data_IF_904852380659
#
_entry.id   IF_904852380659
#
_cell.length_a   1.000
_cell.length_b   1.000
_cell.length_c   1.000
_cell.angle_alpha   90.00
_cell.angle_beta   90.00
_cell.angle_gamma   90.00
#
_symmetry.space_group_name_H-M   'P 1'
#
loop_
_entity.id
_entity.type
_entity.pdbx_description
1 polymer ?
#
# COMPACT_ATOMS: atom_id res chain seq x y z
N UNK A 1 10.72 -7.32 9.25
CA UNK A 1 9.87 -7.25 8.58
C UNK A 1 8.82 -7.01 9.19
N UNK A 2 7.68 -7.99 10.06
CA UNK A 2 6.33 -7.39 10.83
C UNK A 2 6.38 -6.31 10.94
N UNK A 3 7.18 -5.87 11.89
CA UNK A 3 7.41 -4.52 12.78
C UNK A 3 7.18 -3.66 11.74
N UNK A 4 8.36 -3.79 10.69
CA UNK A 4 7.59 -2.64 9.33
C UNK A 4 6.65 -2.80 8.37
N UNK A 5 5.61 -3.36 8.35
CA UNK A 5 4.37 -3.20 8.24
C UNK A 5 3.27 -2.89 9.23
N UNK A 6 3.61 -3.30 10.47
CA UNK A 6 3.06 -2.85 11.24
C UNK A 6 3.19 -1.40 11.53
N UNK A 7 4.27 -0.59 11.97
CA UNK A 7 4.12 0.53 12.18
C UNK A 7 3.94 1.79 10.85
N UNK A 8 4.49 1.06 9.62
CA UNK A 8 3.84 1.71 8.72
C UNK A 8 2.56 2.00 8.43
N UNK A 9 2.06 0.73 8.65
CA UNK A 9 0.12 0.52 8.37
C UNK A 9 -0.21 1.51 9.33
N UNK A 10 0.06 1.50 10.29
CA UNK A 10 -0.84 2.38 11.53
C UNK A 10 -1.00 3.81 10.89
N UNK A 11 0.31 4.68 10.38
CA UNK A 11 0.36 5.78 9.91
C UNK A 11 -0.37 6.02 8.96
N UNK A 12 -0.74 4.97 7.94
CA UNK A 12 -1.93 4.90 6.66
C UNK A 12 -3.21 5.24 7.13
N UNK A 13 -3.61 3.72 8.35
CA UNK A 13 -4.71 3.81 8.68
C UNK A 13 -4.76 5.16 9.15
N UNK A 14 -4.38 5.70 10.40
CA UNK A 14 -4.87 6.96 10.94
C UNK A 14 -4.85 7.66 10.41
N UNK A 15 -3.93 7.98 8.98
CA UNK A 15 -4.48 9.46 8.47
C UNK A 15 -5.60 9.05 7.72
N UNK A 16 -5.87 7.97 7.24
CA UNK A 16 -6.89 7.36 6.53
C UNK A 16 -8.36 7.64 7.57
N UNK A 17 -8.28 7.40 8.64
CA UNK A 17 -9.21 7.85 9.36
C UNK A 17 -9.20 9.62 9.55
N UNK A 18 -8.51 9.99 10.16
CA UNK A 18 -8.58 11.69 9.75
C UNK A 18 -8.95 11.94 8.56
N UNK A 19 -9.02 11.40 7.32
CA UNK A 19 -9.28 11.81 6.16
C UNK A 19 -10.89 11.49 5.71
N UNK A 20 -11.49 10.32 6.66
CA UNK A 20 -13.05 10.07 6.62
C UNK A 20 -12.94 10.80 7.77
N UNK A 21 -13.10 11.45 8.66
CA UNK A 21 -13.09 12.43 9.71
C UNK A 21 -13.84 13.85 8.47
N UNK A 22 -12.21 14.40 8.22
CA UNK A 22 -12.52 15.58 7.00
C UNK A 22 -13.64 15.42 6.08
N UNK A 23 -13.97 13.92 5.58
CA UNK A 23 -15.12 13.96 4.61
C UNK A 23 -16.34 14.14 4.79
N UNK A 24 -16.21 13.82 6.10
CA UNK A 24 -17.88 13.58 6.57
C UNK A 24 -18.15 15.00 7.28
N UNK A 25 -16.70 15.81 8.02
CA UNK A 25 -17.31 16.09 8.84
C UNK A 25 -16.97 18.01 8.46
N UNK A 26 -15.77 17.91 7.48
CA UNK A 26 -15.29 19.15 7.17
C UNK A 26 -16.40 19.94 6.27
N UNK A 27 -16.20 21.18 6.46
CA UNK A 27 -17.09 22.70 5.72
C UNK A 27 -16.30 23.24 4.46
N UNK A 28 -14.62 22.76 4.51
CA UNK A 28 -14.03 23.44 2.99
C UNK A 28 -13.77 22.52 1.57
N UNK A 29 -14.86 22.96 1.24
CA UNK A 29 -14.91 21.81 -0.01
C UNK A 29 -13.68 21.51 -0.64
N UNK A 30 -12.46 22.34 -0.80
CA UNK A 30 -11.63 22.19 -1.18
C UNK A 30 -10.37 20.56 -0.64
N UNK A 31 -10.56 20.79 0.47
CA UNK A 31 -9.62 19.89 1.60
C UNK A 31 -10.72 18.85 1.29
N UNK A 32 -12.00 18.58 1.74
CA UNK A 32 -13.03 17.60 1.58
C UNK A 32 -12.61 16.52 0.28
N UNK A 33 -12.34 17.33 -0.87
CA UNK A 33 -11.99 17.02 -2.35
C UNK A 33 -10.37 16.03 -2.26
N UNK A 34 -9.73 16.45 -1.53
CA UNK A 34 -8.36 15.83 -1.00
C UNK A 34 -8.82 14.69 0.03
N UNK A 35 -9.57 15.01 0.68
CA UNK A 35 -10.00 13.24 1.70
C UNK A 35 -10.82 12.45 0.96
N UNK A 36 -11.41 12.85 -0.23
CA UNK A 36 -12.80 12.11 -1.04
C UNK A 36 -11.54 11.37 -1.59
N UNK A 37 -10.00 11.56 -2.20
CA UNK A 37 -9.42 11.34 -3.28
C UNK A 37 -8.59 10.38 -2.44
N UNK A 38 -8.03 10.51 -1.31
CA UNK A 38 -7.32 9.65 -0.90
C UNK A 38 -8.06 8.55 0.21
N UNK A 39 -9.16 8.48 0.43
CA UNK A 39 -10.32 7.72 0.92
C UNK A 39 -10.63 6.78 -0.21
N UNK A 40 -10.71 7.15 -1.47
CA UNK A 40 -11.34 6.58 -2.40
C UNK A 40 -10.17 5.59 -3.11
N UNK A 41 -8.49 6.04 -2.90
CA UNK A 41 -7.49 4.89 -3.14
C UNK A 41 -6.89 4.45 -2.09
N UNK A 42 -7.35 5.28 -1.09
CA UNK A 42 -6.40 4.02 0.09
C UNK A 42 -6.86 3.29 0.32
N UNK A 43 -8.34 3.44 0.51
CA UNK A 43 -8.94 2.21 1.27
C UNK A 43 -8.93 0.70 0.77
N UNK A 44 -8.82 0.72 -0.33
CA UNK A 44 -8.90 -0.85 -0.66
C UNK A 44 -7.55 -0.98 -0.66
N UNK A 45 -6.58 -0.76 -0.92
CA UNK A 45 -5.00 -0.93 -0.65
C UNK A 45 -5.03 -1.36 1.14
N UNK A 46 -5.17 -0.53 2.13
CA UNK A 46 -5.31 -0.68 3.01
C UNK A 46 -5.90 -1.94 3.73
N UNK A 47 -7.46 -2.40 2.65
CA UNK A 47 -8.31 -3.58 3.04
C UNK A 47 -7.06 -4.74 2.42
N UNK A 48 -6.71 -4.40 1.23
CA UNK A 48 -6.14 -5.78 0.72
C UNK A 48 -4.74 -6.12 1.24
N UNK A 49 -3.69 -5.13 1.24
CA UNK A 49 -2.31 -5.37 1.48
C UNK A 49 -2.25 -5.91 3.46
N UNK A 50 -2.98 -4.87 3.98
CA UNK A 50 -2.74 -4.66 5.61
C UNK A 50 -3.78 -5.67 5.94
N UNK A 51 -5.06 -6.31 5.54
CA UNK A 51 -5.56 -8.08 5.64
C UNK A 51 -4.42 -9.15 5.41
N UNK A 52 -3.88 -9.14 4.21
CA UNK A 52 -2.98 -10.33 3.32
C UNK A 52 -1.36 -10.12 4.49
N UNK A 53 -1.42 -8.97 5.15
CA UNK A 53 0.00 -8.85 6.16
C UNK A 53 -0.41 -9.47 7.04
N UNK A 54 -1.55 -8.71 7.65
CA UNK A 54 -1.94 -9.43 9.01
C UNK A 54 -1.96 -11.11 9.11
N UNK A 55 -2.80 -12.29 8.04
CA UNK A 55 -2.36 -13.33 8.13
C UNK A 55 -1.09 -14.24 7.85
N UNK A 56 -0.73 -13.04 7.08
CA UNK A 56 0.74 -13.59 6.87
C UNK A 56 1.84 -13.29 8.22
N UNK A 57 1.47 -12.08 8.70
CA UNK A 57 2.56 -11.83 9.83
C UNK A 57 1.50 -12.37 11.66
N UNK A 58 0.77 -12.91 11.52
CA UNK A 58 -0.05 -13.90 12.57
C UNK A 58 0.38 -15.25 12.40
N UNK A 59 0.93 -16.05 11.19
CA UNK A 59 1.65 -17.26 10.77
C UNK A 59 3.45 -17.10 11.07
N UNK A 60 3.31 -16.29 10.78
CA UNK A 60 5.17 -15.74 11.00
C UNK A 60 5.36 -15.58 12.32
N UNK A 61 4.36 -15.24 13.21
CA UNK A 61 4.11 -15.20 15.19
C UNK A 61 4.25 -16.35 15.40
N UNK A 62 3.27 -17.04 14.88
CA UNK A 62 3.09 -18.91 15.01
C UNK A 62 4.18 -19.28 15.01
N UNK A 63 5.33 -19.41 14.37
CA UNK A 63 5.87 -19.76 14.09
C UNK A 63 7.73 -19.28 14.96
N UNK A 64 7.39 -18.09 15.34
CA UNK A 64 8.27 -17.99 16.68
C UNK A 64 8.36 -18.39 17.87
N UNK A 65 6.64 -19.02 18.14
CA UNK A 65 6.95 -19.85 19.36
C UNK A 65 6.72 -21.47 19.25
N UNK A 66 7.14 -21.75 17.74
CA UNK A 66 7.55 -23.42 17.63
C UNK A 66 5.86 -24.21 17.81
N UNK A 67 6.15 -25.02 18.42
CA UNK A 67 5.15 -26.33 18.87
C UNK A 67 4.25 -25.76 19.42
N UNK A 68 4.77 -24.35 20.51
CA UNK A 68 3.36 -24.07 21.40
C UNK A 68 2.50 -23.35 20.94
N UNK A 69 3.28 -22.37 19.33
CA UNK A 69 2.24 -21.45 18.82
C UNK A 69 1.25 -22.47 17.92
N UNK A 70 1.16 -23.50 17.86
CA UNK A 70 -0.14 -24.45 17.31
C UNK A 70 -0.94 -24.97 18.84
N UNK A 71 -0.98 -24.49 20.16
CA UNK A 71 -1.58 -25.03 20.69
C UNK A 71 -2.28 -24.21 21.66
N UNK A 72 -3.58 -24.44 21.47
CA UNK A 72 -4.70 -23.22 21.74
C UNK A 72 -4.70 -22.70 22.89
N UNK A 73 -3.88 -23.17 23.86
CA UNK A 73 -3.50 -22.24 25.63
C UNK A 73 -2.64 -21.18 25.06
N UNK A 74 -1.48 -21.14 23.80
CA UNK A 74 -0.79 -19.78 23.83
C UNK A 74 -1.58 -19.00 22.95
N UNK A 75 -2.77 -19.24 22.42
CA UNK A 75 -3.68 -18.30 21.68
C UNK A 75 -3.33 -17.96 20.34
N UNK A 76 -1.74 -18.09 19.69
CA UNK A 76 -1.41 -17.59 18.11
C UNK A 76 -2.38 -18.00 17.26
N UNK A 77 -2.78 -19.43 17.76
CA UNK A 77 -3.62 -20.54 16.63
C UNK A 77 -4.54 -19.97 16.06
N UNK A 78 -5.70 -19.05 17.41
CA UNK A 78 -6.29 -18.26 17.28
C UNK A 78 -6.75 -17.06 16.29
N UNK A 79 -5.37 -16.58 16.24
CA UNK A 79 -5.03 -14.92 15.80
C UNK A 79 -4.93 -15.37 14.01
N UNK A 80 -4.25 -16.60 13.78
CA UNK A 80 -4.04 -16.98 12.51
C UNK A 80 -5.24 -17.01 12.14
N UNK A 81 -6.39 -18.21 12.44
CA UNK A 81 -7.89 -18.38 11.89
C UNK A 81 -8.77 -16.97 12.27
N UNK A 82 -8.32 -16.10 13.09
CA UNK A 82 -9.16 -15.09 13.04
C UNK A 82 -9.24 -13.63 11.18
N UNK A 83 -7.72 -13.45 11.80
CA UNK A 83 -6.96 -12.82 10.73
C UNK A 83 -7.20 -13.43 9.02
N UNK A 84 -7.47 -14.72 8.87
CA UNK A 84 -8.24 -15.14 7.58
C UNK A 84 -9.33 -14.54 6.91
N UNK A 85 -10.54 -14.22 7.73
CA UNK A 85 -12.06 -14.24 7.06
C UNK A 85 -11.62 -12.74 6.86
N UNK A 86 -10.72 -11.31 7.44
CA UNK A 86 -10.56 -10.22 6.91
C UNK A 86 -10.13 -10.17 5.11
N UNK A 87 -9.75 -11.13 4.91
CA UNK A 87 -8.74 -10.66 3.27
C UNK A 87 -10.07 -11.24 2.38
N UNK A 88 -11.02 -11.59 3.04
CA UNK A 88 -12.26 -12.45 2.54
C UNK A 88 -13.87 -11.58 2.66
N UNK A 89 -14.04 -10.82 3.48
CA UNK A 89 -15.17 -10.57 3.97
C UNK A 89 -15.21 -8.54 3.28
N UNK A 90 -16.03 -8.35 2.84
CA UNK A 90 -16.04 -6.50 2.32
C UNK A 90 -15.28 -6.55 1.10
N UNK A 91 -15.53 -7.79 0.33
CA UNK A 91 -14.96 -7.68 -1.07
C UNK A 91 -13.63 -8.65 -0.81
N UNK A 92 -13.03 -9.53 -1.39
CA UNK A 92 -11.81 -10.26 -1.50
C UNK A 92 -10.80 -9.97 -1.95
N UNK A 93 -9.63 -9.75 -1.61
CA UNK A 93 -8.38 -8.80 -1.98
C UNK A 93 -7.90 -8.87 -3.22
N UNK A 94 -8.65 -9.79 -4.51
CA UNK A 94 -8.27 -9.32 -5.75
C UNK A 94 -9.21 -8.43 -6.31
N UNK A 95 -10.69 -8.61 -5.11
CA UNK A 95 -11.34 -7.46 -5.77
C UNK A 95 -11.16 -6.37 -5.51
N UNK A 96 -10.49 -6.26 -4.34
CA UNK A 96 -10.02 -5.11 -4.00
C UNK A 96 -8.90 -4.35 -4.49
N UNK A 97 -8.22 -5.19 -4.93
CA UNK A 97 -7.27 -5.09 -6.37
C UNK A 97 -7.94 -4.55 -7.70
N UNK A 98 -8.78 -5.11 -8.17
CA UNK A 98 -9.24 -4.77 -9.37
C UNK A 98 -10.31 -3.65 -9.52
N UNK A 99 -10.89 -3.33 -7.75
CA UNK A 99 -11.32 -2.19 -7.68
C UNK A 99 -10.45 -1.23 -8.04
N UNK A 100 -9.56 -1.10 -7.63
CA UNK A 100 -8.25 0.19 -7.63
C UNK A 100 -7.90 0.40 -8.85
N UNK A 101 -7.63 -0.08 -9.47
CA UNK A 101 -7.30 -0.57 -10.64
C UNK A 101 -8.04 0.02 -11.96
N UNK A 102 -9.17 -0.93 -11.84
CA UNK A 102 -9.96 -0.85 -12.87
C UNK A 102 -11.15 0.59 -12.54
N UNK A 103 -11.54 0.65 -11.71
CA UNK A 103 -12.77 1.67 -11.28
C UNK A 103 -12.01 2.62 -10.60
N UNK A 104 -11.16 2.87 -10.41
CA UNK A 104 -10.59 4.07 -9.34
C UNK A 104 -9.16 4.77 -10.15
N UNK A 105 -8.55 4.05 -11.29
CA UNK A 105 -7.35 4.21 -11.40
C UNK A 105 -7.43 4.62 -12.93
N UNK A 106 -7.95 3.58 -13.95
CA UNK A 106 -8.33 3.21 -15.57
C UNK A 106 -9.09 4.87 -15.26
N UNK A 107 -10.36 4.89 -15.44
CA UNK A 107 -11.56 5.92 -15.51
C UNK A 107 -11.26 7.24 -16.11
N UNK A 108 -10.22 7.38 -15.34
CA UNK A 108 -9.82 9.00 -15.17
C UNK A 108 -8.23 9.39 -15.87
N UNK A 109 -8.09 8.62 -16.42
CA UNK A 109 -6.47 8.35 -17.12
C UNK A 109 -5.56 8.44 -15.87
N UNK A 110 -5.89 7.95 -14.57
CA UNK A 110 -4.84 7.85 -13.48
C UNK A 110 -4.50 9.63 -12.96
N UNK A 111 -5.30 9.98 -12.86
CA UNK A 111 -5.77 11.59 -12.98
C UNK A 111 -5.65 11.69 -11.25
N UNK A 112 -6.71 11.25 -10.86
CA UNK A 112 -6.83 11.20 -9.53
C UNK A 112 -5.28 10.35 -8.34
N UNK A 113 -5.35 9.05 -9.16
CA UNK A 113 -3.45 8.59 -8.72
C UNK A 113 -2.43 9.93 -8.79
N UNK A 114 -2.26 9.86 -9.84
CA UNK A 114 -0.76 10.90 -10.02
C UNK A 114 -1.17 12.40 -9.14
N UNK A 115 -2.22 12.92 -8.57
CA UNK A 115 -2.52 14.07 -7.96
C UNK A 115 -2.39 13.55 -6.44
N UNK A 116 -2.63 12.01 -6.03
CA UNK A 116 -2.47 11.77 -4.58
C UNK A 116 -0.69 11.71 -4.34
N UNK A 117 -0.02 10.84 -5.34
CA UNK A 117 1.24 10.95 -5.21
C UNK A 117 2.04 11.81 -5.24
N UNK A 118 1.85 12.96 -6.16
CA UNK A 118 2.37 14.66 -6.32
C UNK A 118 1.96 14.84 -4.62
N UNK A 119 0.73 14.78 -4.04
CA UNK A 119 0.64 15.25 -2.63
C UNK A 119 1.88 14.74 -1.78
N UNK A 120 1.57 13.11 -1.67
CA UNK A 120 2.58 12.63 -1.24
C UNK A 120 4.17 13.33 -0.83
N UNK A 121 4.47 13.08 -2.04
CA UNK A 121 5.98 13.57 -2.39
C UNK A 121 6.08 15.01 -1.84
N UNK A 122 4.88 15.99 -1.66
CA UNK A 122 4.69 17.27 -1.50
C UNK A 122 5.12 17.05 0.20
N UNK A 123 4.53 16.22 0.96
CA UNK A 123 4.77 16.09 1.96
C UNK A 123 5.93 16.02 2.66
N UNK A 124 7.04 15.25 2.00
CA UNK A 124 7.97 14.52 2.49
C UNK A 124 8.95 15.89 2.77
N UNK A 125 10.23 15.75 3.36
CA UNK A 125 11.57 16.74 3.70
C UNK A 125 12.24 16.57 2.42
N UNK A 126 13.70 17.23 2.42
CA UNK A 126 14.38 17.24 1.35
C UNK A 126 15.64 16.26 1.69
N UNK A 127 16.35 15.64 2.60
CA UNK A 127 16.91 15.07 3.20
C UNK A 127 17.10 13.31 2.16
N UNK A 128 18.12 13.03 2.06
CA UNK A 128 18.28 11.90 1.34
C UNK A 128 17.15 10.50 0.68
N UNK A 129 16.72 9.99 1.87
CA UNK A 129 15.64 9.21 2.12
C UNK A 129 14.26 9.72 1.35
N UNK A 130 13.81 11.24 1.74
CA UNK A 130 12.71 11.58 1.57
C UNK A 130 13.03 11.74 -0.18
N UNK A 131 14.10 12.41 -0.47
CA UNK A 131 14.62 12.75 -1.98
C UNK A 131 14.21 11.28 -2.73
N UNK A 132 14.88 10.17 -1.64
CA UNK A 132 14.34 8.65 -2.80
C UNK A 132 13.24 8.90 -3.04
N UNK A 133 12.02 8.76 -2.03
CA UNK A 133 10.60 8.35 -2.04
C UNK A 133 10.08 9.29 -3.05
N UNK A 134 10.29 10.69 -3.05
CA UNK A 134 9.83 11.33 -4.78
C UNK A 134 10.20 11.04 -5.71
N UNK A 135 11.34 10.56 -5.66
CA UNK A 135 11.98 10.20 -7.18
C UNK A 135 11.41 8.42 -7.36
N UNK A 136 10.78 7.72 -6.49
CA UNK A 136 10.16 6.46 -6.52
C UNK A 136 8.65 6.70 -6.66
N UNK A 137 7.74 7.57 -5.81
CA UNK A 137 6.64 8.32 -6.84
C UNK A 137 6.45 8.73 -7.88
N UNK A 138 7.39 9.70 -7.84
CA UNK A 138 7.43 10.04 -9.64
C UNK A 138 7.50 8.78 -10.12
N UNK A 139 8.63 8.33 -10.99
CA UNK A 139 8.72 7.24 -11.24
C UNK A 139 8.04 5.95 -11.63
N UNK A 140 7.11 6.16 -10.89
CA UNK A 140 5.77 5.47 -10.58
C UNK A 140 4.38 6.05 -11.33
N UNK A 141 4.23 7.18 -10.99
CA UNK A 141 3.64 7.77 -11.86
C UNK A 141 3.81 7.66 -13.25
N UNK A 142 4.94 8.22 -13.94
CA UNK A 142 5.68 7.75 -15.26
C UNK A 142 5.78 6.81 -15.91
N UNK A 143 5.74 5.46 -14.51
CA UNK A 143 5.09 4.05 -15.37
C UNK A 143 3.70 3.77 -15.83
N UNK A 144 3.04 3.96 -15.05
CA UNK A 144 1.27 4.43 -14.97
C UNK A 144 0.97 5.09 -16.34
N UNK A 145 1.42 6.11 -16.71
CA UNK A 145 1.80 7.10 -17.56
C UNK A 145 2.02 6.86 -18.86
N UNK A 146 2.89 6.06 -19.22
CA UNK A 146 3.37 5.78 -20.44
C UNK A 146 4.05 4.41 -20.85
N UNK A 147 3.97 3.44 -19.79
CA UNK A 147 3.42 2.00 -19.82
C UNK A 147 1.95 1.46 -19.58
N UNK A 148 1.89 1.75 -18.42
CA UNK A 148 0.63 0.89 -18.18
C UNK A 148 -0.67 1.44 -18.75
N UNK A 149 -1.02 2.62 -18.93
CA UNK A 149 -2.30 3.49 -19.49
C UNK A 149 -2.27 2.94 -20.91
N UNK A 150 -1.26 2.80 -21.80
CA UNK A 150 -1.42 2.60 -23.06
C UNK A 150 -1.15 1.09 -23.48
N UNK A 151 -0.62 0.19 -22.26
CA UNK A 151 -0.52 -1.15 -22.13
C UNK A 151 -2.14 -1.93 -22.31
N UNK A 152 -2.89 -1.00 -21.38
CA UNK A 152 -4.31 -1.88 -21.07
C UNK A 152 -5.72 -1.41 -21.57
N UNK A 153 -5.06 0.07 -22.61
CA UNK A 153 -6.09 0.68 -23.20
C UNK A 153 -5.81 0.35 -24.92
N UNK A 154 -5.01 -0.03 -25.26
CA UNK A 154 -4.26 -0.20 -26.87
C UNK A 154 -5.39 -1.31 -27.46
N UNK A 155 -5.84 -0.72 -28.62
CA UNK A 155 -7.52 -1.80 -28.81
C UNK A 155 -6.56 -2.78 -29.48
N UNK A 156 -5.79 -3.64 -29.24
CA UNK A 156 -5.23 -5.36 -30.05
C UNK A 156 -4.77 -5.69 -28.25
N UNK A 157 -4.96 -4.72 -27.12
CA UNK A 157 -4.32 -5.43 -25.79
C UNK A 157 -5.86 -6.50 -25.30
N UNK A 158 -5.36 -7.54 -24.87
CA UNK A 158 -6.50 -8.57 -23.92
C UNK A 158 -7.17 -7.90 -23.14
N UNK A 159 -8.57 -8.34 -23.33
CA UNK A 159 -9.60 -7.64 -22.33
C UNK A 159 -9.70 -7.86 -20.66
N UNK A 160 -8.86 -8.58 -20.73
CA UNK A 160 -8.62 -8.94 -19.17
C UNK A 160 -6.89 -8.66 -19.06
N UNK A 161 -6.47 -7.95 -19.33
CA UNK A 161 -4.49 -7.69 -19.66
C UNK A 161 -4.80 -6.56 -17.82
N UNK A 162 -5.97 -6.06 -17.93
CA UNK A 162 -5.94 -4.95 -16.43
C UNK A 162 -5.94 -5.72 -15.13
N UNK A 163 -7.19 -6.76 -15.52
CA UNK A 163 -7.31 -7.60 -14.18
C UNK A 163 -6.01 -8.69 -14.13
N UNK A 164 -5.01 -8.93 -14.76
CA UNK A 164 -4.00 -9.76 -14.43
C UNK A 164 -2.61 -8.58 -13.84
N UNK A 165 -3.05 -7.90 -13.83
CA UNK A 165 -2.47 -5.99 -13.16
C UNK A 165 -2.44 -6.05 -12.02
N UNK A 166 -3.81 -6.42 -11.58
CA UNK A 166 -4.66 -5.30 -10.55
C UNK A 166 -3.60 -5.75 -9.49
N UNK A 167 -3.63 -6.83 -8.95
CA UNK A 167 -2.47 -7.71 -7.15
C UNK A 167 -1.23 -6.89 -7.20
N UNK A 168 -0.70 -6.92 -8.60
CA UNK A 168 0.49 -6.39 -8.58
C UNK A 168 0.28 -4.74 -8.33
N UNK A 169 -0.16 -4.30 -8.96
CA UNK A 169 -0.80 -3.15 -8.66
C UNK A 169 -1.04 -2.31 -7.49
N UNK A 170 -1.76 -2.90 -6.84
CA UNK A 170 -2.39 -2.46 -5.77
C UNK A 170 -0.85 -2.71 -4.56
N UNK A 171 -0.64 -3.77 -4.92
CA UNK A 171 1.07 -3.99 -4.03
C UNK A 171 1.59 -2.96 -4.36
N UNK A 172 2.20 -2.46 -4.98
CA UNK A 172 3.26 -2.22 -6.02
C UNK A 172 3.13 -0.25 -5.00
N UNK A 173 1.05 0.02 -4.98
CA UNK A 173 0.92 1.32 -4.47
C UNK A 173 1.27 1.35 -2.88
N UNK A 174 0.73 0.08 -1.77
CA UNK A 174 0.68 -0.31 -0.68
C UNK A 174 2.31 -0.06 -0.22
N UNK A 175 3.51 -0.37 -0.70
CA UNK A 175 4.86 -0.47 -0.65
C UNK A 175 5.20 1.30 -0.71
N UNK A 176 4.75 2.01 -1.62
CA UNK A 176 4.78 3.35 -1.53
C UNK A 176 4.22 4.48 -0.57
N UNK A 177 3.01 3.55 0.06
CA UNK A 177 2.54 4.31 0.75
C UNK A 177 3.33 4.09 2.07
N UNK A 178 4.16 2.91 2.49
CA UNK A 178 5.14 2.09 3.39
C UNK A 178 6.15 3.54 3.25
N UNK A 179 6.74 3.60 1.97
CA UNK A 179 7.89 4.39 1.64
C UNK A 179 7.88 5.79 2.53
N UNK A 180 6.83 6.62 2.03
CA UNK A 180 5.78 7.41 2.34
C UNK A 180 5.96 7.72 4.12
N UNK A 181 5.01 6.47 4.99
CA UNK A 181 5.25 6.94 5.93
C UNK A 181 6.52 6.39 6.37
N UNK A 182 7.24 5.36 5.95
CA UNK A 182 8.79 5.35 7.16
C UNK A 182 9.56 6.61 7.11
N UNK A 183 9.49 7.81 5.79
CA UNK A 183 10.03 8.64 6.33
C UNK A 183 9.33 9.73 6.81
N UNK A 184 8.07 9.58 7.01
CA UNK A 184 7.49 10.37 8.09
C UNK A 184 7.37 10.02 9.70
N UNK A 185 7.95 8.59 9.48
CA UNK A 185 8.24 8.16 11.12
C UNK A 185 9.40 8.54 11.19
N UNK A 186 10.46 8.34 9.98
CA UNK A 186 11.95 9.01 10.47
C UNK A 186 12.09 10.49 10.69
N UNK A 187 11.42 11.53 10.37
CA UNK A 187 11.48 12.66 10.72
C UNK A 187 10.47 13.01 11.44
N UNK A 188 9.83 12.17 12.72
CA UNK A 188 9.22 12.72 13.84
C UNK A 188 10.25 13.13 14.57
N UNK A 189 9.66 13.53 16.09
CA UNK A 189 10.64 13.61 17.51
C UNK A 189 10.55 12.30 18.01
N UNK A 190 11.79 12.02 18.62
CA UNK A 190 11.97 10.72 19.18
C UNK A 190 12.63 9.41 18.04
N UNK A 191 12.59 9.51 16.75
CA UNK A 191 12.53 8.81 15.75
C UNK A 191 14.36 8.13 15.71
N UNK A 192 14.88 8.36 16.30
CA UNK A 192 16.08 8.11 16.40
C UNK A 192 16.32 6.51 17.64
N UNK A 193 15.29 6.81 18.20
CA UNK A 193 15.20 5.14 19.09
C UNK A 193 15.18 4.21 18.93
N UNK A 194 16.08 2.58 19.32
CA UNK A 194 16.39 1.71 18.73
C UNK A 194 14.85 0.96 18.28
N UNK A 195 13.82 1.19 18.45
CA UNK A 195 12.71 0.78 18.22
C UNK A 195 12.64 1.28 17.08
N UNK A 196 12.61 2.42 16.42
CA UNK A 196 12.19 2.53 14.89
C UNK A 196 13.24 2.41 13.95
N UNK A 197 14.51 2.81 14.82
CA UNK A 197 15.52 2.76 13.43
C UNK A 197 15.97 1.09 12.68
N UNK A 198 15.26 0.20 14.03
CA UNK A 198 15.32 -1.47 13.55
C UNK A 198 14.56 -1.41 12.66
N UNK A 199 13.31 -0.98 12.71
CA UNK A 199 11.99 -1.09 11.74
C UNK A 199 11.93 -0.63 10.62
N UNK A 200 12.62 0.94 10.63
CA UNK A 200 13.07 1.26 9.60
C UNK A 200 14.13 0.55 8.23
N UNK A 201 15.06 0.57 8.90
CA UNK A 201 16.45 -0.40 8.34
C UNK A 201 15.55 -2.28 7.77
N UNK A 202 14.83 -2.54 8.35
CA UNK A 202 14.41 -3.62 7.91
C UNK A 202 12.91 -3.16 6.85
N UNK A 203 12.41 -2.34 6.74
CA UNK A 203 11.55 -1.73 5.53
C UNK A 203 12.49 -2.02 4.53
N UNK A 204 13.71 -1.25 4.05
CA UNK A 204 14.11 -0.79 3.19
C UNK A 204 15.30 -1.92 2.87
N UNK A 205 15.75 -2.97 3.56
CA UNK A 205 16.83 -3.99 3.41
C UNK A 205 15.50 -5.15 3.01
N UNK A 206 14.18 -5.55 3.58
CA UNK A 206 13.64 -6.72 3.49
C UNK A 206 12.29 -6.74 2.54
N UNK A 207 11.56 -5.41 2.64
CA UNK A 207 10.23 -5.42 2.43
C UNK A 207 10.26 -4.55 1.00
N UNK A 208 10.82 -2.93 0.94
CA UNK A 208 11.53 -2.43 0.08
C UNK A 208 11.57 -2.87 -1.53
N UNK A 209 12.53 -4.14 -1.71
CA UNK A 209 13.37 -4.87 -2.77
C UNK A 209 11.69 -5.46 -3.27
N UNK A 210 10.79 -5.89 -2.62
CA UNK A 210 9.35 -6.40 -3.43
C UNK A 210 8.76 -5.59 -4.36
N UNK A 211 8.78 -3.87 -4.30
CA UNK A 211 8.30 -3.10 -5.19
C UNK A 211 8.99 -2.74 -6.15
N UNK A 212 10.23 -3.34 -6.44
CA UNK A 212 10.78 -3.92 -7.91
C UNK A 212 10.94 -5.08 -8.47
N UNK A 213 10.30 -6.01 -7.69
CA UNK A 213 9.65 -7.07 -8.18
C UNK A 213 8.49 -7.18 -8.83
N UNK A 214 7.66 -6.18 -8.16
CA UNK A 214 6.26 -5.96 -8.70
C UNK A 214 6.13 -5.00 -9.79
N UNK A 215 6.49 -4.42 -10.38
CA UNK A 215 7.12 -3.32 -10.78
C UNK A 215 7.54 -4.30 -12.60
N UNK A 216 8.57 -5.46 -12.28
CA UNK A 216 9.16 -6.45 -13.04
C UNK A 216 8.13 -7.16 -13.81
N UNK A 217 7.20 -7.87 -12.42
CA UNK A 217 5.66 -8.68 -13.20
C UNK A 217 4.52 -7.83 -13.56
N UNK A 218 4.34 -6.19 -13.45
CA UNK A 218 3.85 -5.59 -14.59
C UNK A 218 4.28 -5.30 -15.87
N UNK A 219 6.04 -5.27 -15.88
CA UNK A 219 6.34 -4.95 -17.27
C UNK A 219 6.37 -6.05 -18.26
N UNK A 220 6.61 -7.42 -17.43
CA UNK A 220 6.55 -8.57 -18.20
C UNK A 220 4.97 -8.79 -18.66
N UNK A 221 3.71 -8.65 -17.87
CA UNK A 221 3.03 -8.64 -18.21
C UNK A 221 2.04 -7.86 -19.20
N UNK A 222 2.71 -6.30 -19.77
CA UNK A 222 2.59 -5.24 -20.40
C UNK A 222 2.83 -6.22 -21.95
N UNK A 223 4.23 -6.53 -21.73
CA UNK A 223 4.77 -6.89 -22.85
C UNK A 223 4.50 -8.05 -23.07
N UNK A 224 3.86 -8.99 -22.64
CA UNK A 224 3.06 -10.15 -23.55
C UNK A 224 1.70 -9.99 -24.20
#
# INVERSE_FOLDING_TARGET
AQRAWIDAGRVVAYRTAIELDILKHGTDAARREVASRWCALVTPVLKSAWTDQAFHGASACLQVFGGHGFVREWGIEQIVRDSRVAMIYEGTNEIQAIDLLLRKTLPDGAQALNTLLEELAAELGDDEESQRVKSQLEAFAAFVRNRLLPGVTAKDAPIDRAHWLADDFLRAVALLLMAWAWSRIAAAEGADSPRWQSAHAAFWRWVWPEFGMRLDMMENTLAA
#
